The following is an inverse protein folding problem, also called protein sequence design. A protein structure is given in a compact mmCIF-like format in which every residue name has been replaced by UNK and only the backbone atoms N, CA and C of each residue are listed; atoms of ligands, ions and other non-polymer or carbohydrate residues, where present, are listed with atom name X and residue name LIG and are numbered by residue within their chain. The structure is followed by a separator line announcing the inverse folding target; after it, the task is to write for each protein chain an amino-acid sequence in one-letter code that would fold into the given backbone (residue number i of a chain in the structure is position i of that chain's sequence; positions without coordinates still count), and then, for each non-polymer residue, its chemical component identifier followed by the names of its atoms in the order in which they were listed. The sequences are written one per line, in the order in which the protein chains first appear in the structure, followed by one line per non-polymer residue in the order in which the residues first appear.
data_IF_225464188186
#
_entry.id   IF_225464188186
#
_cell.length_a   1.000
_cell.length_b   1.000
_cell.length_c   1.000
_cell.angle_alpha   90.00
_cell.angle_beta   90.00
_cell.angle_gamma   90.00
#
_symmetry.space_group_name_H-M   'P 1'
#
loop_
_entity.id
_entity.type
_entity.pdbx_description
1 polymer ?
#
# COMPACT_ATOMS: atom_id res chain seq x y z
N UNK A 1 28.14 7.41 -12.55
CA UNK A 1 28.05 6.72 -14.35
C UNK A 1 28.00 5.18 -13.57
N UNK A 2 26.21 4.64 -13.58
CA UNK A 2 25.99 3.35 -13.45
C UNK A 2 24.81 3.39 -14.19
N UNK A 3 23.83 3.21 -14.95
CA UNK A 3 22.68 2.91 -15.31
C UNK A 3 22.63 1.39 -15.23
N UNK A 4 21.05 1.14 -14.23
CA UNK A 4 20.79 0.42 -14.29
C UNK A 4 19.89 -0.08 -15.51
N UNK A 5 20.15 -1.28 -15.42
CA UNK A 5 19.34 -2.01 -17.18
C UNK A 5 18.20 -3.04 -16.36
N UNK A 6 17.48 -2.74 -15.51
CA UNK A 6 15.77 -3.79 -15.72
C UNK A 6 15.53 -3.10 -17.04
N UNK A 7 14.97 -4.21 -17.72
CA UNK A 7 15.14 -3.41 -19.19
C UNK A 7 13.43 -3.29 -19.42
N UNK A 8 12.26 -2.57 -18.86
CA UNK A 8 11.60 -1.91 -19.47
C UNK A 8 12.04 -0.95 -20.61
N UNK A 9 11.90 -0.90 -22.01
CA UNK A 9 12.72 -0.04 -23.08
C UNK A 9 11.59 -0.21 -24.23
N UNK A 10 10.69 1.06 -24.42
CA UNK A 10 10.46 1.47 -25.74
C UNK A 10 10.66 3.01 -25.84
N UNK A 11 11.33 3.79 -26.43
CA UNK A 11 11.77 5.17 -26.36
C UNK A 11 11.23 6.18 -27.37
N UNK A 12 10.96 7.06 -26.97
CA UNK A 12 11.11 8.41 -27.60
C UNK A 12 10.40 8.79 -29.15
N UNK A 13 9.60 9.84 -29.26
CA UNK A 13 10.19 11.43 -28.72
C UNK A 13 8.55 12.16 -29.49
N UNK A 14 8.30 12.91 -28.95
CA UNK A 14 8.37 14.56 -29.46
C UNK A 14 8.06 15.66 -28.53
N UNK A 15 8.42 16.99 -28.73
CA UNK A 15 8.19 17.75 -27.34
C UNK A 15 7.44 18.85 -27.51
N UNK A 16 6.30 19.12 -26.60
CA UNK A 16 5.37 20.81 -27.03
C UNK A 16 5.81 21.30 -25.73
N UNK A 17 6.34 22.28 -26.03
CA UNK A 17 6.47 23.45 -24.55
C UNK A 17 4.77 24.57 -25.00
N UNK A 18 4.05 24.56 -23.51
CA UNK A 18 3.38 25.25 -22.67
C UNK A 18 3.55 26.26 -21.99
N UNK A 19 3.44 27.77 -21.81
CA UNK A 19 3.87 28.76 -21.03
C UNK A 19 3.09 28.81 -20.00
N UNK A 20 3.29 28.61 -19.09
CA UNK A 20 2.62 29.15 -17.92
C UNK A 20 3.03 30.54 -16.89
N UNK A 21 2.71 31.65 -17.28
CA UNK A 21 3.01 33.04 -16.29
C UNK A 21 1.65 33.52 -15.35
N UNK A 22 1.26 33.22 -14.16
CA UNK A 22 0.88 33.68 -13.41
C UNK A 22 1.23 34.12 -12.18
N UNK A 23 1.06 35.30 -11.17
CA UNK A 23 1.67 35.60 -10.89
C UNK A 23 0.51 36.39 -9.12
N UNK A 24 0.82 36.35 -8.34
CA UNK A 24 0.40 37.31 -7.29
C UNK A 24 -1.11 36.61 -6.43
N UNK A 25 -2.00 36.98 -5.29
CA UNK A 25 -1.27 37.87 -4.00
C UNK A 25 -1.73 37.98 -2.79
N UNK A 26 -1.05 37.84 -1.63
CA UNK A 26 -1.70 38.30 -0.66
C UNK A 26 -3.29 37.72 0.10
N UNK A 27 -3.09 37.67 1.73
CA UNK A 27 -3.11 38.06 2.90
C UNK A 27 -4.09 38.69 3.72
N UNK A 28 -3.72 39.10 5.01
CA UNK A 28 -3.20 38.55 5.81
C UNK A 28 -3.04 38.71 7.26
N UNK A 29 -2.73 38.41 8.39
CA UNK A 29 -2.76 38.56 10.15
C UNK A 29 -4.28 37.55 10.64
N UNK A 30 -4.60 36.71 11.47
CA UNK A 30 -4.24 37.22 13.32
C UNK A 30 -5.23 36.76 14.00
N UNK A 31 -4.66 36.66 15.70
CA UNK A 31 -3.32 36.39 16.13
C UNK A 31 -3.73 36.22 17.60
N UNK A 32 -2.72 35.37 18.04
CA UNK A 32 -2.60 34.73 19.59
C UNK A 32 -3.82 34.17 20.89
N UNK A 33 -3.03 32.69 21.69
CA UNK A 33 -3.10 32.64 23.04
C UNK A 33 -4.44 31.87 23.37
N UNK A 34 -3.90 31.24 24.18
CA UNK A 34 -3.51 30.25 24.97
C UNK A 34 -3.97 29.39 25.90
N UNK A 35 -3.20 28.28 26.77
CA UNK A 35 -3.06 27.59 27.76
C UNK A 35 -4.40 26.27 27.75
N UNK A 36 -3.79 25.36 28.28
CA UNK A 36 -4.56 24.06 28.77
C UNK A 36 -4.30 24.24 29.87
N UNK A 37 -4.40 23.33 31.15
CA UNK A 37 -5.06 21.85 31.09
C UNK A 37 -5.94 21.62 32.38
N UNK A 38 -7.15 20.57 32.46
CA UNK A 38 -7.60 20.32 33.87
C UNK A 38 -7.21 18.32 33.60
N UNK A 39 -7.13 17.47 34.40
CA UNK A 39 -7.03 16.19 34.80
C UNK A 39 -8.48 15.88 35.26
N UNK A 40 -8.40 14.21 35.33
CA UNK A 40 -8.62 13.45 36.71
C UNK A 40 -9.47 12.38 36.08
N UNK A 41 -8.26 11.02 36.80
CA UNK A 41 -8.06 9.87 37.27
C UNK A 41 -9.73 8.91 37.71
N UNK A 42 -9.22 7.80 36.41
CA UNK A 42 -9.24 6.46 37.37
C UNK A 42 -10.94 6.29 38.71
N UNK A 43 -10.98 5.05 38.01
CA UNK A 43 -11.28 3.64 39.04
C UNK A 43 -11.86 2.58 38.33
N UNK A 44 -11.72 1.35 38.01
CA UNK A 44 -11.12 -0.05 38.63
C UNK A 44 -11.02 -1.32 38.19
N UNK A 45 -10.24 -1.71 39.58
CA UNK A 45 -9.69 -3.45 39.18
C UNK A 45 -10.28 -4.22 38.63
N UNK A 46 -9.26 -5.09 37.87
CA UNK A 46 -8.99 -6.70 37.95
C UNK A 46 -8.53 -7.79 36.84
N UNK A 47 -7.58 -8.23 37.15
CA UNK A 47 -7.41 -9.53 36.53
C UNK A 47 -6.96 -10.19 34.91
N UNK A 48 -5.82 -9.90 34.76
CA UNK A 48 -5.28 -10.62 33.67
C UNK A 48 -4.62 -11.74 33.96
N UNK A 49 -5.40 -13.20 33.96
CA UNK A 49 -4.75 -14.54 33.89
C UNK A 49 -4.94 -15.35 32.54
N UNK A 50 -5.07 -14.15 31.53
CA UNK A 50 -5.51 -15.00 29.71
C UNK A 50 -4.44 -13.46 29.30
N UNK A 51 -3.28 -14.59 28.50
CA UNK A 51 -2.91 -14.60 27.01
C UNK A 51 -2.06 -15.48 25.98
N UNK A 52 -1.39 -16.15 26.62
CA UNK A 52 -0.32 -17.20 25.86
C UNK A 52 -0.83 -17.81 24.44
N UNK A 53 -1.90 -17.63 24.58
CA UNK A 53 -3.00 -18.63 23.65
C UNK A 53 -3.50 -17.44 22.08
N UNK A 54 -3.40 -16.46 22.39
CA UNK A 54 -4.06 -15.57 21.76
C UNK A 54 -2.51 -15.22 20.34
N UNK A 55 -1.56 -15.37 20.86
CA UNK A 55 -0.21 -15.04 20.00
C UNK A 55 0.26 -16.19 19.25
N UNK A 56 -0.14 -17.53 19.21
CA UNK A 56 0.13 -18.40 18.35
C UNK A 56 -1.16 -18.83 17.87
N UNK A 57 -2.10 -18.38 17.86
CA UNK A 57 -3.29 -18.94 16.68
C UNK A 57 -3.11 -17.50 15.00
N UNK A 58 -2.17 -16.54 15.63
CA UNK A 58 -2.49 -15.50 14.57
C UNK A 58 -1.56 -15.78 13.35
N UNK A 59 0.00 -16.66 13.83
CA UNK A 59 1.04 -16.81 13.20
C UNK A 59 0.97 -17.85 11.79
N UNK A 60 0.10 -18.52 11.90
CA UNK A 60 -0.69 -20.01 10.88
C UNK A 60 -1.49 -19.50 9.50
N UNK A 61 -1.72 -17.55 9.77
CA UNK A 61 -3.16 -16.93 8.95
C UNK A 61 -2.35 -16.83 8.07
N UNK A 62 -3.30 -16.53 6.93
CA UNK A 62 -2.57 -15.56 6.02
C UNK A 62 -3.14 -14.24 6.02
N UNK A 63 -2.21 -13.58 6.09
CA UNK A 63 -2.18 -12.09 6.47
C UNK A 63 -2.15 -10.79 5.53
N UNK A 64 -1.37 -11.42 4.38
CA UNK A 64 -0.99 -10.68 2.98
C UNK A 64 -0.45 -11.40 1.64
N UNK A 65 0.08 -10.91 0.70
CA UNK A 65 0.76 -11.37 -0.17
C UNK A 65 1.74 -10.50 -0.60
N UNK A 66 2.76 -11.47 -1.25
CA UNK A 66 3.47 -10.26 -2.06
C UNK A 66 3.67 -10.91 -3.02
N UNK A 67 3.36 -10.16 -4.02
CA UNK A 67 4.05 -10.32 -5.78
C UNK A 67 5.73 -10.76 -5.60
N UNK A 68 6.14 -11.18 -6.87
CA UNK A 68 7.57 -11.50 -6.83
C UNK A 68 8.25 -11.68 -8.15
N UNK A 69 8.91 -10.63 -8.72
CA UNK A 69 9.29 -10.64 -10.10
C UNK A 69 10.66 -11.21 -9.86
N UNK A 70 10.96 -12.26 -9.96
CA UNK A 70 12.37 -13.01 -10.28
C UNK A 70 12.99 -13.68 -11.94
N UNK A 71 13.51 -12.71 -12.24
CA UNK A 71 13.86 -12.08 -13.81
C UNK A 71 12.91 -12.63 -14.80
N UNK A 72 11.29 -11.88 -15.01
CA UNK A 72 10.44 -12.03 -15.50
C UNK A 72 9.64 -13.43 -15.15
N UNK A 73 9.98 -13.91 -14.09
CA UNK A 73 9.00 -15.27 -13.61
C UNK A 73 8.22 -14.90 -12.48
N UNK A 74 7.05 -13.92 -12.51
CA UNK A 74 6.25 -13.73 -11.85
C UNK A 74 5.40 -14.84 -11.44
N UNK A 75 5.32 -14.75 -9.79
CA UNK A 75 3.94 -15.03 -9.34
C UNK A 75 3.61 -14.40 -7.81
N UNK A 76 2.54 -15.14 -7.19
CA UNK A 76 1.91 -14.71 -5.80
C UNK A 76 2.49 -15.73 -4.85
N UNK A 77 2.66 -14.92 -3.65
CA UNK A 77 3.28 -15.66 -2.13
C UNK A 77 2.86 -15.15 -1.19
N UNK A 78 1.93 -16.44 -0.59
CA UNK A 78 0.73 -15.88 0.87
C UNK A 78 2.28 -15.46 1.89
N UNK A 79 1.39 -14.45 2.28
CA UNK A 79 2.58 -14.06 3.70
C UNK A 79 1.35 -14.45 5.03
N UNK A 80 2.50 -15.42 6.14
CA UNK A 80 1.68 -15.50 6.93
C UNK A 80 2.06 -14.79 7.84
N UNK A 81 1.24 -14.52 8.92
CA UNK A 81 1.79 -13.35 10.28
C UNK A 81 2.07 -12.11 9.95
N UNK A 82 1.48 -11.65 11.16
CA UNK A 82 1.86 -9.18 11.24
C UNK A 82 3.37 -9.51 11.75
N UNK A 83 3.88 -8.59 10.61
CA UNK A 83 5.04 -7.68 11.74
C UNK A 83 5.21 -6.50 10.91
N UNK A 84 5.76 -5.51 11.74
CA UNK A 84 5.77 -3.59 10.98
C UNK A 84 7.34 -3.89 10.28
N UNK A 85 7.95 -4.75 10.75
CA UNK A 85 9.82 -4.19 10.18
C UNK A 85 10.60 -5.81 9.36
N UNK A 86 9.56 -6.96 9.61
CA UNK A 86 10.35 -7.97 8.15
C UNK A 86 8.76 -8.54 8.02
N UNK A 87 8.64 -9.38 6.79
CA UNK A 87 7.75 -10.83 6.37
C UNK A 87 8.36 -11.63 5.87
N UNK A 88 7.89 -13.19 6.01
CA UNK A 88 8.79 -14.00 5.44
C UNK A 88 8.11 -14.17 4.30
N UNK A 89 8.89 -14.37 2.56
CA UNK A 89 8.33 -15.00 1.56
C UNK A 89 9.23 -15.81 1.02
N UNK A 90 8.58 -17.31 1.09
CA UNK A 90 9.25 -18.80 0.22
C UNK A 90 10.64 -19.02 1.55
N UNK A 91 10.49 -18.48 2.46
CA UNK A 91 11.40 -18.39 3.86
C UNK A 91 12.52 -17.70 3.68
N UNK A 92 12.46 -16.87 2.66
CA UNK A 92 13.25 -15.41 3.02
C UNK A 92 12.68 -14.24 3.62
N UNK A 93 13.55 -14.04 4.87
CA UNK A 93 12.86 -12.46 5.89
C UNK A 93 13.45 -11.05 5.16
N UNK A 94 11.97 -10.65 4.63
CA UNK A 94 12.08 -9.51 3.81
C UNK A 94 12.17 -8.24 4.96
N UNK A 95 12.91 -6.86 4.39
CA UNK A 95 12.88 -6.11 5.90
C UNK A 95 11.94 -5.00 5.37
N UNK A 96 11.23 -4.77 6.16
CA UNK A 96 10.25 -3.92 5.12
C UNK A 96 9.94 -2.72 6.70
N UNK A 97 10.83 -2.50 7.52
CA UNK A 97 10.63 -1.25 8.11
C UNK A 97 12.14 -1.27 9.60
N UNK A 98 12.04 -0.47 9.93
CA UNK A 98 13.25 -0.53 11.20
C UNK A 98 12.73 -0.08 12.14
N UNK A 99 13.25 -0.19 13.45
CA UNK A 99 12.77 -0.37 14.73
C UNK A 99 13.02 0.71 15.27
N UNK A 100 12.23 1.85 15.98
CA UNK A 100 12.37 2.84 16.88
C UNK A 100 12.63 3.99 15.71
N UNK A 101 12.60 4.03 13.86
CA UNK A 101 12.30 4.92 13.17
C UNK A 101 10.59 4.84 12.51
N UNK A 102 10.17 5.77 12.94
CA UNK A 102 8.57 6.44 12.34
C UNK A 102 8.32 7.54 10.94
N UNK A 103 9.10 7.23 9.95
CA UNK A 103 8.23 8.10 8.96
C UNK A 103 7.19 8.78 8.96
N UNK A 104 6.74 9.92 9.04
CA UNK A 104 5.48 9.92 8.64
C UNK A 104 4.52 9.84 7.55
N UNK A 105 5.43 9.31 6.97
CA UNK A 105 5.29 9.11 4.93
C UNK A 105 5.80 8.05 4.55
N UNK A 106 6.14 7.62 3.40
CA UNK A 106 6.74 6.78 3.11
C UNK A 106 8.36 6.23 3.85
N UNK A 107 8.73 5.63 4.22
CA UNK A 107 10.25 5.07 4.34
C UNK A 107 10.87 4.79 3.29
N UNK A 108 11.88 5.73 2.21
CA UNK A 108 12.64 5.29 1.50
C UNK A 108 13.93 5.28 2.13
N UNK A 109 14.52 3.72 1.84
CA UNK A 109 16.23 3.74 2.16
C UNK A 109 16.40 2.50 1.68
N UNK A 110 18.09 2.31 1.70
CA UNK A 110 18.52 0.97 1.07
C UNK A 110 19.29 0.25 2.34
N UNK A 111 18.86 -1.26 2.84
CA UNK A 111 19.75 -2.37 3.34
C UNK A 111 19.63 -3.71 3.14
N UNK A 112 21.07 -4.56 3.39
CA UNK A 112 21.44 -5.53 2.56
C UNK A 112 21.06 -5.79 1.37
N UNK A 113 21.76 -4.95 1.16
CA UNK A 113 22.18 -4.34 -0.31
C UNK A 113 20.55 -4.76 -1.45
N UNK A 114 19.39 -4.17 -0.51
CA UNK A 114 18.10 -4.02 -1.75
C UNK A 114 17.49 -2.34 -0.89
N UNK A 115 16.53 -2.09 -2.22
CA UNK A 115 16.02 -0.97 -2.09
C UNK A 115 14.59 -0.96 -1.23
N UNK A 116 14.29 -0.58 -0.24
CA UNK A 116 13.03 -0.52 0.43
C UNK A 116 12.51 0.83 0.62
N UNK A 117 11.17 0.80 0.14
CA UNK A 117 10.62 1.23 -0.28
C UNK A 117 8.95 1.38 0.23
N UNK A 118 8.44 1.74 1.91
CA UNK A 118 7.38 0.93 2.23
C UNK A 118 6.43 2.07 3.15
N UNK A 119 5.06 2.18 2.79
CA UNK A 119 4.26 2.49 3.46
C UNK A 119 3.65 1.94 4.53
N UNK A 120 3.78 2.78 5.70
CA UNK A 120 4.29 4.19 6.50
C UNK A 120 3.89 4.37 7.80
N UNK A 121 5.22 5.05 8.54
CA UNK A 121 4.19 5.26 9.73
C UNK A 121 3.12 5.72 9.85
N UNK A 122 2.58 6.43 9.37
CA UNK A 122 0.88 7.03 9.85
C UNK A 122 -0.02 5.53 9.93
N UNK A 123 0.36 4.52 9.51
CA UNK A 123 -0.44 3.13 9.48
C UNK A 123 -0.56 2.42 10.80
N UNK A 124 -1.34 1.61 11.76
CA UNK A 124 -0.96 1.16 12.60
C UNK A 124 -1.31 -0.37 12.49
N UNK A 125 -1.68 -1.09 11.39
CA UNK A 125 -2.43 -1.97 11.19
C UNK A 125 -1.80 -2.77 9.71
N UNK A 126 -1.18 -2.02 9.04
CA UNK A 126 -0.98 -2.35 7.45
C UNK A 126 0.69 -2.03 7.47
N UNK A 127 1.18 -2.66 6.33
CA UNK A 127 2.67 -2.13 5.89
C UNK A 127 2.25 -2.90 4.54
N UNK A 128 2.79 -1.72 3.50
CA UNK A 128 2.95 -2.16 1.78
C UNK A 128 3.56 -1.27 0.87
N UNK A 129 4.21 -1.91 -0.08
CA UNK A 129 5.63 -1.13 -0.77
C UNK A 129 6.30 -2.10 -1.38
N UNK A 130 7.45 -2.10 -1.54
CA UNK A 130 8.34 -2.83 -2.68
C UNK A 130 9.42 -3.13 -1.54
N UNK A 131 10.16 -4.16 -1.83
CA UNK A 131 11.82 -4.48 -1.48
C UNK A 131 12.28 -5.14 -2.45
N UNK A 132 13.38 -4.46 -2.76
CA UNK A 132 13.92 -4.71 -4.43
C UNK A 132 15.43 -4.68 -4.31
N UNK A 133 15.74 -5.85 -5.16
CA UNK A 133 17.70 -6.17 -5.81
C UNK A 133 17.80 -4.94 -6.00
N UNK A 134 19.86 -4.52 -5.57
CA UNK A 134 20.01 -3.98 -6.01
C UNK A 134 21.35 -4.80 -7.00
N UNK A 135 20.97 -6.13 -7.59
CA UNK A 135 21.65 -6.58 -8.34
C UNK A 135 20.47 -6.96 -9.45
N UNK A 136 20.90 -6.64 -10.42
CA UNK A 136 20.00 -6.60 -11.91
C UNK A 136 19.30 -7.96 -12.16
N UNK A 137 19.98 -9.27 -11.09
CA UNK A 137 19.14 -10.38 -11.59
C UNK A 137 18.58 -10.63 -10.65
N UNK A 138 18.35 -10.03 -9.38
CA UNK A 138 17.93 -10.17 -7.83
C UNK A 138 16.63 -9.99 -8.03
N UNK A 139 15.41 -10.48 -7.22
CA UNK A 139 14.00 -10.61 -7.46
C UNK A 139 13.51 -8.82 -6.50
N UNK A 140 12.54 -8.83 -6.95
CA UNK A 140 11.44 -7.14 -6.93
C UNK A 140 10.83 -7.93 -6.31
N UNK A 141 10.46 -7.54 -5.08
CA UNK A 141 8.83 -7.70 -4.12
C UNK A 141 8.46 -6.54 -3.80
N UNK A 142 7.17 -6.58 -4.84
CA UNK A 142 5.95 -5.68 -4.57
C UNK A 142 4.87 -6.46 -3.43
N UNK A 143 4.53 -6.05 -2.43
CA UNK A 143 3.71 -6.35 -1.31
C UNK A 143 2.81 -5.81 -0.50
N UNK A 144 1.57 -6.57 0.22
CA UNK A 144 0.79 -5.95 1.37
C UNK A 144 0.85 -6.92 2.69
N UNK A 145 0.65 -6.13 3.54
CA UNK A 145 0.84 -7.08 4.90
C UNK A 145 0.27 -6.44 5.88
N UNK A 146 -0.75 -7.11 6.94
CA UNK A 146 -1.37 -6.37 8.05
C UNK A 146 -2.06 -7.27 9.15
N UNK A 147 -2.29 -6.46 10.10
CA UNK A 147 -3.15 -7.28 11.36
C UNK A 147 -4.37 -7.36 11.20
N UNK A 148 -5.12 -8.50 10.30
CA UNK A 148 -5.99 -8.65 9.84
C UNK A 148 -7.56 -8.06 10.84
N UNK A 149 -8.64 -7.72 10.49
CA UNK A 149 -9.46 -7.43 10.87
C UNK A 149 -10.37 -8.67 11.35
N UNK A 150 -10.88 -9.05 12.81
CA UNK A 150 -11.24 -10.03 12.97
C UNK A 150 -12.44 -9.66 13.62
N UNK A 151 -13.48 -8.39 13.42
CA UNK A 151 -14.75 -8.47 13.59
C UNK A 151 -14.93 -7.28 12.40
N UNK A 152 -15.73 -7.67 11.67
CA UNK A 152 -16.14 -6.70 10.39
C UNK A 152 -17.27 -5.69 10.33
N UNK A 153 -17.41 -4.78 10.28
CA UNK A 153 -18.85 -3.95 10.35
C UNK A 153 -19.43 -5.02 8.61
N UNK A 154 -20.86 -4.98 9.37
CA UNK A 154 -22.09 -6.08 8.85
C UNK A 154 -22.67 -5.12 7.62
N UNK A 155 -22.68 -4.00 7.77
CA UNK A 155 -24.23 -2.89 7.62
C UNK A 155 -23.50 -1.60 7.29
N UNK A 156 -23.59 -0.33 6.59
CA UNK A 156 -23.35 0.72 6.33
C UNK A 156 -21.94 0.86 5.38
N UNK A 157 -21.36 2.27 4.95
CA UNK A 157 -20.71 2.55 3.96
C UNK A 157 -19.65 3.17 4.95
N UNK A 158 -18.30 3.01 4.60
CA UNK A 158 -17.33 4.04 4.70
C UNK A 158 -15.77 4.37 3.35
N UNK A 159 -15.37 5.43 3.58
CA UNK A 159 -14.57 6.24 2.72
C UNK A 159 -12.96 5.78 3.28
N UNK A 160 -12.24 5.67 2.02
CA UNK A 160 -10.93 5.20 2.83
C UNK A 160 -10.16 5.88 1.68
N UNK A 161 -8.94 6.53 2.23
CA UNK A 161 -7.43 7.40 1.45
C UNK A 161 -6.63 6.59 2.40
N UNK A 162 -5.83 7.34 0.75
CA UNK A 162 -4.33 6.56 1.30
C UNK A 162 -3.20 6.67 0.48
N UNK A 163 -2.36 5.52 0.31
CA UNK A 163 -1.46 5.75 -0.94
C UNK A 163 -1.52 4.30 -1.49
N UNK A 164 -0.47 4.59 -2.80
CA UNK A 164 -0.61 3.10 -3.72
C UNK A 164 1.31 3.14 -3.78
N UNK A 165 1.80 1.96 -4.65
CA UNK A 165 3.01 1.88 -5.22
C UNK A 165 2.52 1.29 -6.72
N UNK A 166 2.96 1.80 -8.23
CA UNK A 166 2.63 1.13 -9.17
C UNK A 166 3.64 0.81 -10.05
N UNK A 167 4.19 -1.03 -9.73
CA UNK A 167 5.21 -0.52 -11.68
C UNK A 167 4.95 -0.42 -12.83
N UNK A 168 4.76 0.37 -13.66
CA UNK A 168 3.65 0.71 -14.57
C UNK A 168 4.09 1.29 -15.53
N UNK A 169 4.67 1.56 -16.75
CA UNK A 169 5.37 2.67 -17.55
C UNK A 169 3.92 3.28 -18.04
N UNK A 170 4.20 4.70 -17.61
CA UNK A 170 3.20 5.81 -17.85
C UNK A 170 3.40 6.36 -19.62
N UNK A 171 4.90 5.92 -19.60
CA UNK A 171 4.86 7.00 -20.94
C UNK A 171 6.17 6.02 -21.66
N UNK A 172 6.27 6.08 -22.75
CA UNK A 172 7.69 5.83 -23.46
C UNK A 172 8.56 6.60 -23.04
N UNK A 173 8.70 7.28 -22.29
CA UNK A 173 10.19 7.81 -22.05
C UNK A 173 9.98 7.97 -20.38
N UNK A 174 8.95 7.11 -19.55
CA UNK A 174 8.82 6.63 -18.20
C UNK A 174 10.35 5.40 -17.62
N UNK A 175 11.35 6.76 -16.90
CA UNK A 175 12.68 5.67 -16.62
C UNK A 175 12.51 5.52 -14.83
N UNK A 176 11.44 5.76 -14.13
CA UNK A 176 10.95 5.22 -12.93
C UNK A 176 10.52 3.87 -12.75
N UNK A 177 10.94 2.47 -12.63
CA UNK A 177 11.11 1.57 -12.05
C UNK A 177 9.44 1.58 -11.15
N UNK A 178 8.91 2.77 -10.64
CA UNK A 178 7.21 2.58 -10.61
C UNK A 178 7.03 3.94 -9.40
N UNK A 179 6.04 3.91 -9.55
CA UNK A 179 5.43 5.05 -9.04
C UNK A 179 4.59 5.24 -7.54
N UNK A 180 5.29 6.10 -7.03
CA UNK A 180 4.12 6.13 -5.45
C UNK A 180 3.29 7.54 -5.77
N UNK A 181 1.80 6.68 -5.19
CA UNK A 181 0.58 7.27 -5.72
C UNK A 181 -0.22 7.50 -4.56
N UNK A 182 -1.80 8.23 -4.74
CA UNK A 182 -2.36 7.82 -4.15
C UNK A 182 -3.78 6.56 -3.76
N UNK A 183 -4.01 6.46 -2.89
CA UNK A 183 -5.11 5.43 -3.30
C UNK A 183 -6.66 5.93 -2.55
N UNK A 184 -7.83 5.45 -2.94
CA UNK A 184 -8.84 5.94 -2.55
C UNK A 184 -10.07 4.49 -2.69
N UNK A 185 -11.00 4.58 -1.82
CA UNK A 185 -12.20 3.32 -1.50
C UNK A 185 -13.31 3.83 -1.34
N UNK A 186 -14.18 3.46 -1.90
CA UNK A 186 -15.51 3.81 -1.45
C UNK A 186 -16.13 2.09 -0.76
N UNK A 187 -16.46 1.42 0.35
CA UNK A 187 -16.68 0.46 0.75
C UNK A 187 -18.41 0.29 1.21
N UNK A 188 -19.16 -0.09 0.85
CA UNK A 188 -20.66 -0.68 1.33
C UNK A 188 -20.19 -2.43 1.96
N UNK A 189 -20.32 -2.47 3.67
CA UNK A 189 -20.29 -3.50 3.89
C UNK A 189 -21.64 -4.29 4.23
N UNK A 190 -22.81 -3.77 3.78
CA UNK A 190 -24.17 -4.49 3.86
C UNK A 190 -24.39 -5.23 2.68
N UNK A 191 -24.02 -4.56 1.31
CA UNK A 191 -23.73 -5.21 -0.20
C UNK A 191 -22.74 -5.87 -0.71
N UNK A 192 -21.96 -5.61 0.42
CA UNK A 192 -20.42 -6.40 0.61
C UNK A 192 -19.93 -6.02 -1.01
N UNK A 193 -19.67 -4.75 -1.19
CA UNK A 193 -18.60 -3.77 -2.23
C UNK A 193 -17.75 -3.03 -2.11
N UNK A 194 -16.47 -3.43 -2.81
CA UNK A 194 -15.93 -1.83 -3.07
C UNK A 194 -15.29 -1.59 -4.40
N UNK A 195 -15.49 -0.49 -4.27
CA UNK A 195 -14.82 0.49 -5.56
C UNK A 195 -13.75 1.42 -5.10
N UNK A 196 -12.87 1.51 -6.21
CA UNK A 196 -11.79 2.46 -5.45
C UNK A 196 -10.68 2.72 -6.91
N UNK A 197 -9.94 3.84 -6.40
CA UNK A 197 -9.22 4.05 -7.43
C UNK A 197 -7.09 4.37 -6.88
N UNK A 198 -6.23 3.98 -7.86
CA UNK A 198 -5.37 4.45 -7.49
C UNK A 198 -4.36 5.51 -8.35
N UNK A 199 -4.02 6.60 -8.27
CA UNK A 199 -3.79 7.68 -8.97
C UNK A 199 -2.39 7.95 -8.69
N UNK A 200 -1.62 8.57 -9.68
CA UNK A 200 -0.28 8.95 -9.60
C UNK A 200 0.12 10.71 -9.58
N UNK A 201 0.57 11.76 -9.22
CA UNK A 201 0.34 13.25 -9.24
C UNK A 201 -1.25 13.62 -9.34
N UNK A 202 -2.07 13.40 -8.38
CA UNK A 202 -3.48 13.54 -8.69
C UNK A 202 -4.20 12.97 -9.97
N UNK A 203 -3.43 12.31 -10.68
CA UNK A 203 -4.47 12.17 -11.91
C UNK A 203 -4.96 10.44 -11.67
N UNK A 204 -6.14 10.30 -11.98
CA UNK A 204 -6.66 8.89 -11.68
C UNK A 204 -6.15 7.55 -12.84
N UNK A 205 -5.51 7.07 -12.78
CA UNK A 205 -5.09 5.83 -13.59
C UNK A 205 -5.60 4.67 -13.39
N UNK A 206 -6.03 3.98 -12.23
CA UNK A 206 -6.36 2.43 -12.14
C UNK A 206 -7.71 2.76 -11.38
N UNK A 207 -8.69 2.49 -11.88
CA UNK A 207 -10.08 1.91 -11.25
C UNK A 207 -10.58 -0.06 -10.86
N UNK A 208 -10.47 0.26 -9.35
CA UNK A 208 -10.68 -0.71 -9.04
C UNK A 208 -12.62 -1.38 -8.79
N UNK A 209 -12.29 -2.63 -8.74
CA UNK A 209 -14.24 -3.16 -8.34
C UNK A 209 -13.87 -4.47 -7.76
N UNK A 210 -14.11 -4.79 -6.67
CA UNK A 210 -14.55 -5.98 -6.02
C UNK A 210 -15.42 -5.91 -4.88
N UNK A 211 -15.74 -7.51 -4.74
CA UNK A 211 -16.45 -7.98 -3.95
C UNK A 211 -16.04 -8.39 -2.30
N UNK A 212 -16.13 -8.29 -1.33
CA UNK A 212 -16.29 -8.78 -0.11
C UNK A 212 -16.69 -9.77 0.36
N UNK A 213 -15.88 -10.84 1.07
CA UNK A 213 -15.92 -11.98 1.67
C UNK A 213 -14.85 -11.92 2.93
N UNK A 214 -15.93 -12.13 3.89
CA UNK A 214 -15.12 -12.16 5.23
C UNK A 214 -14.68 -10.92 5.45
N UNK A 215 -12.92 -10.80 5.81
CA UNK A 215 -12.41 -9.80 5.91
C UNK A 215 -11.29 -9.42 4.91
N UNK A 216 -11.58 -10.17 3.53
CA UNK A 216 -10.97 -10.17 2.73
C UNK A 216 -11.48 -9.67 0.79
N UNK A 217 -11.32 -8.90 0.01
CA UNK A 217 -11.93 -8.86 -1.29
C UNK A 217 -10.55 -9.27 -1.94
N UNK A 218 -11.42 -9.53 -3.36
CA UNK A 218 -11.24 -9.53 -4.56
C UNK A 218 -11.89 -9.69 -5.56
N UNK A 219 -11.66 -8.73 -7.25
CA UNK A 219 -12.03 -8.20 -7.80
C UNK A 219 -11.29 -7.86 -8.99
N UNK A 220 -11.60 -7.42 -10.16
CA UNK A 220 -10.68 -6.87 -10.82
C UNK A 220 -9.87 -4.80 -10.91
N UNK A 221 -9.13 -4.58 -12.03
CA UNK A 221 -8.93 -3.32 -12.17
C UNK A 221 -8.67 -3.26 -13.41
N UNK A 222 -8.76 -2.27 -13.95
CA UNK A 222 -8.70 -1.33 -15.05
C UNK A 222 -8.09 -0.23 -15.27
N UNK A 223 -6.75 -0.01 -16.17
CA UNK A 223 -6.43 1.19 -16.24
C UNK A 223 -6.46 1.79 -17.74
N UNK A 224 -6.76 3.40 -17.55
CA UNK A 224 -6.87 3.87 -19.27
C UNK A 224 -5.53 4.38 -19.81
N UNK A 225 -4.75 4.10 -19.32
CA UNK A 225 -3.08 3.71 -19.88
C UNK A 225 -2.71 2.49 -21.13
N UNK A 226 -3.29 1.61 -20.12
CA UNK A 226 -2.91 0.09 -20.89
C UNK A 226 -4.47 -0.66 -20.90
N UNK A 227 -5.47 -0.19 -21.92
CA UNK A 227 -6.66 -0.27 -21.77
C UNK A 227 -7.03 -2.57 -22.12
N UNK A 228 -6.26 -2.95 -22.49
CA UNK A 228 -5.74 -4.68 -23.03
C UNK A 228 -6.00 -5.06 -21.46
N UNK A 229 -4.52 -4.20 -21.11
CA UNK A 229 -4.29 -4.61 -19.31
C UNK A 229 -5.18 -4.89 -18.14
N UNK A 230 -6.28 -5.98 -18.17
CA UNK A 230 -6.87 -6.03 -17.27
C UNK A 230 -6.05 -6.62 -15.93
N UNK A 231 -6.29 -6.61 -14.62
CA UNK A 231 -5.59 -7.12 -13.28
C UNK A 231 -6.31 -7.65 -12.49
N UNK A 232 -6.19 -8.60 -11.74
CA UNK A 232 -6.68 -9.58 -10.55
C UNK A 232 -6.44 -8.61 -9.25
N UNK A 233 -7.39 -7.99 -9.38
CA UNK A 233 -7.16 -7.77 -7.38
C UNK A 233 -7.80 -8.42 -6.29
N UNK A 234 -6.34 -8.34 -5.14
CA UNK A 234 -7.01 -9.05 -3.58
C UNK A 234 -6.64 -7.96 -2.88
N UNK A 235 -6.91 -8.06 -1.46
CA UNK A 235 -6.83 -7.78 -0.50
C UNK A 235 -7.58 -7.88 0.42
N UNK A 236 -7.28 -7.14 1.89
CA UNK A 236 -7.84 -7.52 3.22
C UNK A 236 -8.11 -6.03 4.10
N UNK A 237 -8.72 -6.05 4.59
CA UNK A 237 -9.74 -5.35 6.13
C UNK A 237 -8.74 -5.86 6.85
N UNK A 238 -7.72 -4.41 7.81
CA UNK A 238 -7.07 -4.64 9.04
C UNK A 238 -7.24 -3.63 9.74
N UNK A 239 -6.92 -4.19 11.52
CA UNK A 239 -7.14 -3.81 12.54
C UNK A 239 -8.88 -3.59 12.75
N UNK A 240 -8.75 -3.17 13.98
CA UNK A 240 -10.19 -2.64 14.79
C UNK A 240 -11.27 -2.19 13.81
N UNK A 241 -12.67 -3.03 13.76
CA UNK A 241 -13.78 -2.23 12.87
C UNK A 241 -13.69 -1.83 11.47
N UNK A 242 -12.47 -3.02 11.07
CA UNK A 242 -12.02 -3.05 9.27
C UNK A 242 -11.08 -1.05 9.22
N UNK A 243 -10.95 -0.53 10.35
CA UNK A 243 -10.38 1.17 9.84
C UNK A 243 -8.96 1.23 8.89
N UNK A 244 -8.51 -0.39 8.87
CA UNK A 244 -7.46 -0.13 7.31
C UNK A 244 -7.70 -1.12 6.23
N UNK A 245 -7.27 -0.62 5.00
CA UNK A 245 -7.34 -1.68 3.92
C UNK A 245 -6.02 -2.15 3.36
N UNK A 246 -5.42 -2.97 2.74
CA UNK A 246 -4.40 -3.06 1.87
C UNK A 246 -4.82 -4.06 0.87
N UNK A 247 -3.96 -4.28 -0.20
CA UNK A 247 -4.01 -5.19 -1.25
C UNK A 247 -3.11 -4.91 -2.43
N UNK A 248 -3.02 -5.65 -3.66
CA UNK A 248 -2.34 -5.96 -4.61
C UNK A 248 -3.63 -5.82 -5.43
N UNK A 249 -2.95 -5.14 -7.18
CA UNK A 249 -3.30 -5.43 -8.35
C UNK A 249 -2.50 -5.93 -9.05
N UNK A 250 -2.55 -6.86 -10.36
CA UNK A 250 -1.39 -7.57 -11.13
C UNK A 250 -2.45 -7.96 -12.59
N UNK A 251 -1.78 -7.18 -13.42
CA UNK A 251 -2.32 -7.14 -14.92
C UNK A 251 -2.26 -8.74 -15.22
N UNK A 252 -3.27 -9.29 -15.76
CA UNK A 252 -2.94 -10.55 -16.24
C UNK A 252 -2.39 -10.76 -17.56
N UNK A 253 -1.41 -9.68 -18.21
CA UNK A 253 -0.37 -10.09 -18.87
C UNK A 253 1.30 -9.60 -18.67
N UNK A 254 1.25 -9.48 -16.96
CA UNK A 254 2.30 -8.52 -16.18
C UNK A 254 2.58 -7.61 -16.32
N UNK A 255 2.16 -6.70 -17.60
CA UNK A 255 2.57 -5.83 -17.97
C UNK A 255 2.55 -4.37 -16.78
N UNK A 256 1.81 -4.42 -16.04
CA UNK A 256 1.76 -3.39 -14.74
C UNK A 256 1.26 -4.52 -13.23
N UNK A 257 1.97 -3.88 -12.24
CA UNK A 257 1.52 -4.15 -10.76
C UNK A 257 1.23 -3.06 -9.69
N UNK A 258 0.43 -3.14 -8.84
CA UNK A 258 0.34 -1.88 -7.47
C UNK A 258 -0.02 -2.67 -6.24
N UNK A 259 1.02 -2.16 -5.56
CA UNK A 259 0.70 -2.64 -4.27
C UNK A 259 -0.22 -1.21 -3.51
N UNK A 260 -1.17 -1.15 -2.02
CA UNK A 260 -2.16 -0.23 -1.95
C UNK A 260 -2.24 -0.46 -0.78
N UNK A 261 -2.91 0.90 0.41
CA UNK A 261 -3.51 0.78 1.66
C UNK A 261 -3.57 2.03 2.05
N UNK A 262 -5.12 2.12 2.38
CA UNK A 262 -5.72 2.72 2.85
C UNK A 262 -6.22 3.12 4.12
N UNK A 263 -6.73 4.21 4.94
CA UNK A 263 -7.19 4.50 5.87
C UNK A 263 -8.95 4.53 5.84
N UNK A 264 -9.56 4.22 7.02
CA UNK A 264 -10.79 4.85 7.00
C UNK A 264 -11.20 6.31 7.13
N UNK A 265 -11.78 7.27 6.49
CA UNK A 265 -12.23 8.69 6.83
C UNK A 265 -13.40 8.84 8.46
#
# INVERSE_FOLDING_TARGET
MLSLNHVFKFGTTILTALVLSACGSSGGGGDNQDSSPVNNNELNQSNTLVNNNVVQQQANKKTGTAFIDDNGSFRRVTINGYNTTSINVEGINLEIGFPNISAGGWTKTTANDRRIDVCCGRYSDIRFGINDSLDDNGKFYLFYNGNPTLNMPTSGSASYSGQSILAIDITESDEDDYHIGNSQFSVDFGNKSLSGSLGINDIQYVNINASISGNSFNGYANTSLLPSSVASVEGKFYGEQAKQLAGLAEANDNNWAAAFGAQKQ
#
